data_IF_186188865936
#
_entry.id   IF_186188865936
#
_cell.length_a   1.000
_cell.length_b   1.000
_cell.length_c   1.000
_cell.angle_alpha   90.00
_cell.angle_beta   90.00
_cell.angle_gamma   90.00
#
_symmetry.space_group_name_H-M   'P 1'
#
loop_
_entity.id
_entity.type
_entity.pdbx_description
1 polymer ?
#
# COMPACT_ATOMS: atom_id res chain seq x y z
N UNK A 1 21.46 -16.27 7.28
CA UNK A 1 19.74 -16.02 7.38
C UNK A 1 19.19 -16.23 5.94
N UNK A 2 18.21 -17.47 6.13
CA UNK A 2 17.05 -17.28 5.02
C UNK A 2 16.18 -16.73 5.12
N UNK A 3 15.85 -15.69 4.46
CA UNK A 3 15.14 -14.96 3.98
C UNK A 3 13.66 -15.80 3.29
N UNK A 4 12.65 -15.44 4.02
CA UNK A 4 11.18 -16.53 3.63
C UNK A 4 10.88 -16.00 2.05
N UNK A 5 10.88 -16.70 1.44
CA UNK A 5 10.43 -16.42 -0.43
C UNK A 5 9.18 -15.29 0.08
N UNK A 6 8.31 -15.71 0.32
CA UNK A 6 7.31 -14.71 0.69
C UNK A 6 7.19 -13.27 1.49
N UNK A 7 8.56 -13.20 1.63
CA UNK A 7 8.74 -11.84 2.10
C UNK A 7 9.83 -11.24 1.10
N UNK A 8 10.44 -11.85 0.08
CA UNK A 8 10.69 -10.89 -1.04
C UNK A 8 9.84 -11.04 -1.99
N UNK A 9 9.01 -11.82 -2.47
CA UNK A 9 7.82 -11.53 -3.08
C UNK A 9 6.28 -10.25 -2.77
N UNK A 10 6.20 -10.27 -1.17
CA UNK A 10 5.44 -9.48 -0.93
C UNK A 10 6.42 -7.68 -0.91
N UNK A 11 7.56 -7.92 -0.71
CA UNK A 11 8.22 -6.48 -0.79
C UNK A 11 8.21 -6.21 -2.29
N UNK A 12 8.32 -6.93 -3.54
CA UNK A 12 8.27 -6.93 -4.66
C UNK A 12 6.74 -6.45 -5.11
N UNK A 13 5.70 -6.99 -5.16
CA UNK A 13 4.83 -7.39 -5.05
C UNK A 13 4.29 -5.13 -4.28
N UNK A 14 4.56 -5.12 -3.53
CA UNK A 14 4.63 -3.64 -2.99
C UNK A 14 4.80 -2.26 -3.93
N UNK A 15 6.02 -2.76 -4.33
CA UNK A 15 6.16 -2.31 -5.85
C UNK A 15 5.34 -2.06 -7.16
N UNK A 16 4.53 -2.84 -7.34
CA UNK A 16 3.60 -3.36 -8.59
C UNK A 16 2.86 -2.92 -8.10
N UNK A 17 1.80 -3.04 -7.14
CA UNK A 17 0.82 -2.64 -6.45
C UNK A 17 0.86 -0.94 -6.18
N UNK A 18 2.15 -0.18 -6.23
CA UNK A 18 2.47 0.96 -6.29
C UNK A 18 2.40 1.94 -7.90
N UNK A 19 3.20 0.94 -8.45
CA UNK A 19 2.88 1.14 -9.93
C UNK A 19 1.38 1.10 -10.53
N UNK A 20 0.91 0.60 -9.63
CA UNK A 20 -0.89 0.19 -10.13
C UNK A 20 -1.72 1.44 -9.83
N UNK A 21 -1.36 1.83 -8.26
CA UNK A 21 -1.90 3.30 -8.00
C UNK A 21 -1.72 4.29 -8.33
N UNK A 22 -0.15 4.14 -9.02
CA UNK A 22 0.45 5.29 -9.41
C UNK A 22 -0.22 6.08 -10.57
N UNK A 23 -0.25 4.64 -11.95
CA UNK A 23 -1.27 4.76 -12.46
C UNK A 23 -2.28 4.84 -12.95
N UNK A 24 -2.83 5.03 -12.04
CA UNK A 24 -4.80 4.98 -12.15
C UNK A 24 -5.13 6.26 -11.48
N UNK A 25 -4.06 7.17 -10.80
CA UNK A 25 -4.20 8.36 -10.26
C UNK A 25 -3.31 8.97 -11.22
N UNK A 26 -2.86 8.84 -12.28
CA UNK A 26 -2.09 9.77 -13.13
C UNK A 26 -3.06 9.31 -14.44
N UNK A 27 -3.73 8.19 -14.76
CA UNK A 27 -4.77 8.20 -16.05
C UNK A 27 -5.79 9.27 -15.62
N UNK A 28 -6.52 9.22 -14.29
CA UNK A 28 -7.56 10.03 -13.89
C UNK A 28 -6.87 11.74 -14.03
N UNK A 29 -6.19 11.98 -13.62
CA UNK A 29 -4.96 13.10 -13.80
C UNK A 29 -4.98 13.81 -15.20
N UNK A 30 -5.07 12.55 -15.41
CA UNK A 30 -4.61 13.48 -17.30
C UNK A 30 -6.05 13.04 -17.91
N UNK A 31 -7.17 13.46 -17.40
CA UNK A 31 -8.47 13.43 -17.91
C UNK A 31 -9.01 12.06 -19.06
N UNK A 32 -7.96 10.77 -18.31
CA UNK A 32 -8.31 10.04 -19.45
C UNK A 32 -9.67 8.68 -18.81
N UNK A 33 -10.24 8.33 -19.26
CA UNK A 33 -10.95 7.02 -18.31
C UNK A 33 -10.37 6.55 -17.55
N UNK A 34 -11.39 6.44 -16.17
CA UNK A 34 -10.62 5.80 -14.61
C UNK A 34 -10.51 4.13 -15.47
N UNK A 35 -9.87 3.37 -14.66
CA UNK A 35 -9.39 2.23 -15.52
C UNK A 35 -9.70 1.02 -14.02
N UNK A 36 -10.91 0.91 -13.88
CA UNK A 36 -11.92 0.74 -12.69
C UNK A 36 -11.02 -0.51 -12.51
N UNK A 37 -10.90 -1.71 -13.68
CA UNK A 37 -10.40 -3.43 -13.25
C UNK A 37 -9.29 -3.38 -13.12
N UNK A 38 -8.65 -2.13 -13.70
CA UNK A 38 -6.91 -2.23 -12.98
C UNK A 38 -6.94 -1.89 -11.83
N UNK A 39 -7.83 -0.98 -11.17
CA UNK A 39 -8.10 -0.34 -9.56
C UNK A 39 -8.51 -1.17 -8.76
N UNK A 40 -9.76 -2.50 -8.98
CA UNK A 40 -9.85 -3.40 -8.33
C UNK A 40 -8.63 -4.09 -8.36
N UNK A 41 -8.21 -4.46 -9.21
CA UNK A 41 -7.26 -5.67 -9.14
C UNK A 41 -6.24 -5.50 -8.43
N UNK A 42 -5.69 -4.18 -8.38
CA UNK A 42 -4.68 -3.66 -7.47
C UNK A 42 -5.33 -3.52 -5.85
N UNK A 43 -6.56 -3.11 -5.65
CA UNK A 43 -6.61 -2.87 -4.51
C UNK A 43 -7.02 -4.47 -3.98
N UNK A 44 -7.31 -5.65 -4.26
CA UNK A 44 -7.88 -6.78 -4.30
C UNK A 44 -6.48 -7.32 -3.92
N UNK A 45 -5.54 -7.58 -4.81
CA UNK A 45 -4.13 -7.95 -4.41
C UNK A 45 -3.35 -7.20 -3.28
N UNK A 46 -3.61 -5.69 -3.15
CA UNK A 46 -3.26 -5.32 -2.21
C UNK A 46 -3.25 -6.20 -0.63
N UNK A 47 -4.64 -5.99 -0.58
CA UNK A 47 -5.42 -6.60 0.41
C UNK A 47 -5.01 -7.92 1.10
N UNK A 48 -5.08 -9.14 -0.26
CA UNK A 48 -5.00 -10.29 -0.17
C UNK A 48 -2.82 -10.77 0.38
N UNK A 49 -1.81 -9.96 -0.44
CA UNK A 49 -0.69 -9.89 -0.29
C UNK A 49 0.05 -9.28 0.74
N UNK A 50 -0.12 -7.77 0.93
CA UNK A 50 0.71 -7.06 1.49
C UNK A 50 -0.43 -7.07 2.92
N UNK A 51 -1.46 -6.32 2.74
CA UNK A 51 -2.25 -6.51 4.55
C UNK A 51 -2.41 -7.62 5.28
N UNK A 52 -3.00 -8.80 4.31
CA UNK A 52 -3.10 -10.33 5.15
C UNK A 52 -1.59 -10.34 5.52
N UNK A 53 -0.30 -10.49 4.98
CA UNK A 53 0.69 -10.88 5.25
C UNK A 53 0.84 -10.68 6.04
N UNK A 54 1.04 -8.64 6.09
CA UNK A 54 0.95 -8.07 7.68
C UNK A 54 0.94 -8.60 8.90
N UNK A 55 -0.53 -8.44 8.78
CA UNK A 55 -1.69 -8.76 9.91
C UNK A 55 -0.84 -10.58 10.03
N UNK A 56 -0.88 -11.16 9.47
CA UNK A 56 -0.24 -12.59 10.16
C UNK A 56 1.39 -12.75 10.46
N UNK A 57 1.96 -12.01 10.01
CA UNK A 57 3.29 -11.42 10.82
C UNK A 57 3.40 -10.84 11.79
N UNK A 58 2.46 -9.82 11.90
CA UNK A 58 2.14 -8.94 13.16
C UNK A 58 1.64 -10.11 14.62
N UNK A 59 0.25 -11.00 13.82
CA UNK A 59 0.24 -11.51 14.47
C UNK A 59 1.34 -13.06 15.17
N UNK A 60 2.23 -13.27 15.06
CA UNK A 60 2.93 -14.45 14.89
C UNK A 60 4.07 -13.44 15.81
N UNK A 61 4.57 -12.86 15.62
CA UNK A 61 5.31 -11.56 16.57
C UNK A 61 4.73 -11.45 17.95
N UNK A 62 3.39 -10.85 17.91
CA UNK A 62 2.69 -11.10 19.25
C UNK A 62 2.85 -12.16 20.22
N UNK A 63 2.54 -13.48 19.29
CA UNK A 63 2.11 -14.64 20.03
C UNK A 63 4.02 -15.71 20.49
N UNK A 64 4.96 -14.15 20.33
CA UNK A 64 6.10 -14.92 20.68
C UNK A 64 7.03 -15.79 19.90
N UNK A 65 6.43 -16.17 19.07
CA UNK A 65 7.19 -16.99 18.23
C UNK A 65 8.01 -16.84 17.16
N UNK A 66 8.55 -15.00 17.24
CA UNK A 66 10.03 -14.71 16.97
C UNK A 66 10.62 -13.80 17.62
N UNK A 67 12.19 -13.74 18.26
CA UNK A 67 12.30 -12.82 18.54
C UNK A 67 12.93 -11.93 18.03
N UNK A 68 11.84 -10.90 18.15
CA UNK A 68 12.47 -9.23 17.05
C UNK A 68 12.71 -8.99 18.79
N UNK A 69 13.69 -7.55 18.58
CA UNK A 69 13.60 -6.58 19.70
C UNK A 69 12.92 -6.00 19.42
N UNK A 70 12.14 -5.06 20.80
CA UNK A 70 10.98 -3.96 20.88
C UNK A 70 11.04 -3.45 19.54
N UNK A 71 12.12 -2.59 19.34
CA UNK A 71 12.24 -1.65 18.67
C UNK A 71 11.69 -2.00 17.54
N UNK A 72 11.78 -3.11 16.70
CA UNK A 72 11.28 -3.53 15.33
C UNK A 72 10.04 -4.04 15.89
N UNK A 73 9.40 -4.51 16.83
CA UNK A 73 7.95 -4.78 16.54
C UNK A 73 7.49 -3.88 16.87
N UNK A 74 7.57 -2.41 17.77
CA UNK A 74 6.62 -1.46 17.13
C UNK A 74 7.16 -0.72 15.59
N UNK A 75 8.06 -0.79 15.10
CA UNK A 75 8.38 -0.51 13.82
C UNK A 75 7.74 -1.52 12.85
N UNK A 76 7.06 -2.96 12.88
CA UNK A 76 6.65 -3.30 12.13
C UNK A 76 4.84 -3.06 12.17
N UNK A 77 4.31 -2.69 13.49
CA UNK A 77 3.01 -2.70 13.79
C UNK A 77 2.72 -1.27 13.63
N UNK A 78 3.37 0.16 13.58
CA UNK A 78 3.64 1.59 13.02
C UNK A 78 3.36 1.09 11.94
N UNK A 79 4.12 0.40 10.98
CA UNK A 79 4.18 0.35 9.68
C UNK A 79 2.90 0.00 9.09
N UNK A 80 2.76 -1.68 9.72
CA UNK A 80 1.37 -2.51 9.62
C UNK A 80 -0.02 -0.82 9.71
N UNK A 81 -0.11 0.04 10.77
CA UNK A 81 -1.06 0.69 10.48
C UNK A 81 -1.29 1.38 9.62
N UNK A 82 -0.05 2.16 9.24
CA UNK A 82 0.15 3.14 8.10
C UNK A 82 -0.49 2.17 6.71
N UNK A 83 0.55 1.12 6.50
CA UNK A 83 -0.37 0.79 5.67
C UNK A 83 -1.77 0.48 5.15
N UNK A 84 -2.25 0.06 5.89
CA UNK A 84 -3.85 -0.06 6.36
C UNK A 84 -4.63 0.90 6.35
N UNK A 85 -3.95 2.32 6.75
CA UNK A 85 -5.02 3.61 6.67
C UNK A 85 -4.40 3.87 4.77
N UNK A 86 -3.44 3.65 4.16
CA UNK A 86 -3.19 3.97 2.95
C UNK A 86 -3.76 3.28 2.49
N UNK A 87 -4.31 2.06 2.25
CA UNK A 87 -5.12 1.15 1.84
C UNK A 87 -6.60 1.21 1.47
N UNK A 88 -7.00 1.75 2.74
CA UNK A 88 -8.53 2.11 2.97
C UNK A 88 -8.64 3.45 2.43
N UNK A 89 -7.62 4.47 2.45
CA UNK A 89 -7.97 5.85 1.80
C UNK A 89 -7.67 5.45 0.08
N UNK A 90 -7.20 4.49 -0.30
CA UNK A 90 -6.93 4.28 -1.47
C UNK A 90 -8.40 3.75 -1.85
N UNK A 91 -8.74 3.20 -1.57
CA UNK A 91 -10.14 2.49 -1.75
C UNK A 91 -11.46 3.27 -2.02
N UNK A 92 -11.34 3.90 -0.63
CA UNK A 92 -12.36 5.43 -0.65
C UNK A 92 -12.33 5.95 -1.66
N UNK A 93 -10.89 6.76 -1.82
CA UNK A 93 -10.56 7.88 -3.03
C UNK A 93 -10.84 6.72 -4.30
N UNK A 94 -10.32 5.85 -4.68
CA UNK A 94 -10.34 5.42 -6.23
C UNK A 94 -11.85 5.23 -6.19
N UNK A 95 -12.95 4.71 -5.63
CA UNK A 95 -14.17 4.97 -5.37
C UNK A 95 -14.85 6.06 -5.74
N UNK A 96 -14.73 6.73 -4.80
CA UNK A 96 -15.13 8.10 -5.12
C UNK A 96 -14.99 8.81 -6.82
N UNK A 97 -13.38 8.72 -6.85
CA UNK A 97 -12.89 9.46 -8.36
C UNK A 97 -13.52 8.17 -9.55
N UNK A 98 -14.25 7.19 -9.25
CA UNK A 98 -14.75 6.54 -9.96
C UNK A 98 -16.27 6.53 -10.17
N UNK A 99 -16.62 7.35 -9.20
CA UNK A 99 -18.12 7.62 -9.36
C UNK A 99 -18.43 8.91 -9.95
N UNK A 100 -17.60 10.11 -8.92
CA UNK A 100 -17.31 11.34 -9.73
C UNK A 100 -16.83 11.42 -11.69
N UNK A 101 -16.37 10.65 -11.77
CA UNK A 101 -16.12 9.81 -13.14
C UNK A 101 -16.77 9.88 -14.40
N UNK A 102 -18.11 9.32 -13.64
CA UNK A 102 -19.36 9.06 -14.33
C UNK A 102 -20.07 10.43 -14.18
N UNK A 103 -19.92 11.15 -14.09
CA UNK A 103 -20.45 12.99 -13.79
C UNK A 103 -19.60 13.83 -14.63
N UNK A 104 -18.75 13.43 -15.57
CA UNK A 104 -17.56 13.74 -16.05
C UNK A 104 -16.59 14.58 -15.33
N UNK A 105 -16.03 14.71 -14.32
CA UNK A 105 -15.53 15.34 -13.19
C UNK A 105 -14.30 14.34 -12.98
N UNK A 106 -12.78 15.22 -12.80
CA UNK A 106 -12.07 14.08 -13.05
C UNK A 106 -11.07 14.52 -11.57
N UNK A 107 -11.91 13.32 -9.97
CA UNK A 107 -11.46 13.81 -8.62
C UNK A 107 -10.38 14.23 -8.41
N UNK A 108 -8.75 13.52 -9.16
CA UNK A 108 -7.82 13.55 -8.42
C UNK A 108 -7.17 15.16 -9.06
N UNK A 109 -7.53 15.04 -10.29
CA UNK A 109 -7.03 16.35 -11.28
C UNK A 109 -7.49 17.99 -9.90
N UNK A 110 -9.17 17.11 -9.70
CA UNK A 110 -9.63 18.60 -9.01
C UNK A 110 -9.52 18.41 -7.84
N UNK A 111 -9.19 17.81 -7.03
CA UNK A 111 -8.34 17.98 -5.69
C UNK A 111 -6.96 17.66 -5.47
N UNK A 112 -6.52 18.35 -5.60
CA UNK A 112 -4.60 18.26 -6.27
C UNK A 112 -3.99 18.17 -4.25
N UNK A 113 -4.58 18.76 -3.83
CA UNK A 113 -4.03 18.86 -2.28
C UNK A 113 -4.00 17.65 -1.57
N UNK A 114 -5.52 17.06 -1.75
CA UNK A 114 -5.84 15.97 -1.53
C UNK A 114 -5.01 14.59 -1.92
N UNK A 115 -4.95 15.01 -3.25
CA UNK A 115 -4.19 13.46 -4.22
C UNK A 115 -2.76 13.90 -3.57
N UNK A 116 -1.97 14.99 -3.33
CA UNK A 116 -0.62 15.02 -3.34
C UNK A 116 -0.39 14.71 -1.61
N UNK A 117 -1.60 14.71 -0.41
CA UNK A 117 -0.97 14.30 0.22
C UNK A 117 -1.48 12.39 0.47
N UNK A 118 -2.34 12.13 -0.43
CA UNK A 118 -2.28 10.73 -0.09
C UNK A 118 -0.83 9.93 -1.28
N UNK A 119 -1.01 10.69 -1.95
CA UNK A 119 0.59 9.68 -3.15
C UNK A 119 2.05 10.03 -1.79
N UNK A 120 1.96 11.36 -1.25
CA UNK A 120 3.19 11.21 0.02
C UNK A 120 2.88 10.20 1.32
N UNK A 121 2.05 10.05 1.76
CA UNK A 121 1.35 9.15 2.55
C UNK A 121 1.79 7.43 2.16
N UNK A 122 1.43 7.63 0.72
CA UNK A 122 1.45 6.18 0.34
C UNK A 122 3.30 6.10 0.22
N UNK A 123 3.89 7.17 -0.19
CA UNK A 123 5.13 6.71 -0.79
C UNK A 123 5.68 6.49 1.01
N UNK A 124 5.45 7.22 1.86
CA UNK A 124 6.00 7.05 3.13
C UNK A 124 5.60 5.59 3.60
N UNK A 125 4.53 5.26 3.34
CA UNK A 125 4.11 3.70 3.67
C UNK A 125 5.31 2.66 3.37
N UNK A 126 5.20 2.77 1.55
CA UNK A 126 5.54 1.37 1.17
C UNK A 126 7.40 1.61 1.27
N UNK A 127 8.17 2.84 1.20
CA UNK A 127 9.28 3.22 1.64
C UNK A 127 9.20 2.53 2.81
N UNK A 128 8.64 2.74 3.82
CA UNK A 128 9.09 2.17 5.37
C UNK A 128 9.37 0.43 5.22
N UNK A 129 8.08 -0.23 4.47
CA UNK A 129 8.20 -1.63 4.48
C UNK A 129 9.49 -1.69 3.51
N UNK A 130 9.63 -1.06 2.54
CA UNK A 130 10.81 -1.65 1.69
C UNK A 130 12.49 -1.51 2.49
N UNK A 131 12.38 -0.43 3.61
CA UNK A 131 13.49 -0.29 4.85
C UNK A 131 13.36 -1.33 5.54
N UNK A 132 12.36 -1.35 6.35
CA UNK A 132 12.09 -3.13 7.83
C UNK A 132 12.31 -3.96 7.02
N UNK A 133 12.56 -4.46 5.53
CA UNK A 133 12.64 -5.38 4.73
C UNK A 133 14.02 -5.52 4.81
N UNK A 134 14.84 -4.74 4.18
CA UNK A 134 16.16 -4.39 4.36
C UNK A 134 17.13 -5.15 5.90
N UNK A 135 16.75 -4.01 6.78
CA UNK A 135 17.02 -3.94 8.04
C UNK A 135 16.77 -4.87 8.47
N UNK A 136 16.19 -5.87 8.29
CA UNK A 136 15.59 -7.48 8.95
C UNK A 136 16.11 -8.31 8.32
N UNK A 137 16.65 -8.32 6.89
CA UNK A 137 17.15 -9.38 5.61
C UNK A 137 18.78 -9.29 5.18
N UNK A 138 18.89 -7.90 5.56
CA UNK A 138 19.96 -7.68 4.81
C UNK A 138 21.42 -6.97 5.62
N UNK A 139 20.98 -6.70 6.74
CA UNK A 139 21.98 -6.37 7.88
C UNK A 139 21.69 -7.00 9.44
#
# INVERSE_FOLDING_TARGET
>A
MHIPPFSIFSAVSELFVTAGVVYVIARNWRRRPFPLGLFLAVAVFEACVNVFYMATRTARAAAGTEALGTGMKIAFAAHGLLSLMAYLVFVVLGVIAWQEQRAGRYFFRERPALTWTFAVAWAISVGSGEVMFVLRYMC
#
